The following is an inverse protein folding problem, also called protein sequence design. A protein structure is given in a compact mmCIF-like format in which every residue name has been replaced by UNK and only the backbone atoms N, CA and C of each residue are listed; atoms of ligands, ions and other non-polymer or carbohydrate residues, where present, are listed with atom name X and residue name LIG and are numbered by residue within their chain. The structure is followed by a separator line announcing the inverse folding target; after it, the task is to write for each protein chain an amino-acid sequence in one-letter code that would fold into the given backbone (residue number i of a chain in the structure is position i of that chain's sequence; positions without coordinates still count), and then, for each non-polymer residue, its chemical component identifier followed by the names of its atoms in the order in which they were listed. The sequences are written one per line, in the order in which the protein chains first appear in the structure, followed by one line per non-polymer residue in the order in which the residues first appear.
data_IF_350393765078
#
_entry.id   IF_350393765078
#
_cell.length_a   1.000
_cell.length_b   1.000
_cell.length_c   1.000
_cell.angle_alpha   90.00
_cell.angle_beta   90.00
_cell.angle_gamma   90.00
#
_symmetry.space_group_name_H-M   'P 1'
#
loop_
_entity.id
_entity.type
_entity.pdbx_description
1 polymer ?
#
# COMPACT_ATOMS: atom_id res chain seq x y z
N UNK A 1 -64.56 15.79 -8.89
CA UNK A 1 -63.14 16.50 -9.29
C UNK A 1 -62.13 17.07 -9.98
N UNK A 2 -62.85 17.65 -10.99
CA UNK A 2 -61.72 19.21 -10.62
C UNK A 2 -60.34 19.20 -10.78
N UNK A 3 -60.14 19.29 -12.54
CA UNK A 3 -59.42 20.10 -13.32
C UNK A 3 -57.69 20.24 -12.58
N UNK A 4 -56.92 20.27 -13.48
CA UNK A 4 -55.80 21.61 -13.48
C UNK A 4 -54.86 20.52 -14.89
N UNK A 5 -54.99 21.13 -15.85
CA UNK A 5 -54.12 21.25 -17.37
C UNK A 5 -53.80 22.58 -17.16
N UNK A 6 -52.32 22.87 -17.31
CA UNK A 6 -51.45 24.05 -17.78
C UNK A 6 -50.20 23.58 -18.06
N UNK A 7 -49.91 23.39 -19.01
CA UNK A 7 -48.62 24.00 -19.48
C UNK A 7 -47.04 23.48 -18.90
N UNK A 8 -46.88 22.35 -20.11
CA UNK A 8 -45.99 23.18 -20.63
C UNK A 8 -45.19 22.71 -21.97
N UNK A 9 -45.83 23.69 -22.65
CA UNK A 9 -45.50 24.25 -24.11
C UNK A 9 -44.13 23.84 -24.43
N UNK A 10 -44.30 23.04 -25.61
CA UNK A 10 -43.26 23.35 -27.00
C UNK A 10 -42.00 23.09 -26.57
N UNK A 11 -41.40 21.87 -27.19
CA UNK A 11 -40.00 21.69 -28.34
C UNK A 11 -39.57 20.85 -28.28
N UNK A 12 -39.83 19.48 -29.02
CA UNK A 12 -39.36 18.53 -29.44
C UNK A 12 -39.07 18.94 -30.92
N UNK A 13 -37.89 19.62 -31.11
CA UNK A 13 -37.30 20.35 -32.81
C UNK A 13 -36.43 18.93 -32.58
N UNK A 14 -37.26 18.54 -34.20
CA UNK A 14 -36.11 17.52 -34.82
C UNK A 14 -34.42 17.33 -34.51
N UNK A 15 -33.79 15.72 -34.03
CA UNK A 15 -33.15 15.63 -33.89
C UNK A 15 -32.19 14.93 -35.16
N UNK A 16 -31.86 15.70 -36.43
CA UNK A 16 -31.26 14.99 -37.48
C UNK A 16 -30.68 13.86 -37.12
N UNK A 17 -30.76 12.75 -37.14
CA UNK A 17 -30.09 11.45 -37.24
C UNK A 17 -28.48 11.66 -38.32
N UNK A 18 -27.02 12.30 -38.08
CA UNK A 18 -26.18 11.85 -38.25
C UNK A 18 -25.80 10.34 -38.10
N UNK A 19 -25.64 9.75 -39.01
CA UNK A 19 -25.11 8.43 -38.89
C UNK A 19 -23.70 8.90 -39.04
N UNK A 20 -22.66 8.34 -38.20
CA UNK A 20 -21.69 8.28 -38.05
C UNK A 20 -21.41 6.96 -38.10
N UNK A 21 -20.40 6.66 -39.55
CA UNK A 21 -19.93 5.73 -39.64
C UNK A 21 -19.33 4.98 -38.87
N UNK A 22 -19.15 4.32 -37.25
CA UNK A 22 -18.27 3.97 -36.59
C UNK A 22 -17.53 2.73 -37.59
N UNK A 23 -15.85 3.42 -37.60
CA UNK A 23 -15.08 2.61 -38.41
C UNK A 23 -14.36 1.39 -37.12
N UNK A 24 -14.87 0.60 -37.48
CA UNK A 24 -14.15 -0.72 -36.68
C UNK A 24 -12.84 -0.03 -36.97
N UNK A 25 -12.14 0.07 -35.87
CA UNK A 25 -10.63 -0.05 -36.00
C UNK A 25 -10.39 -1.77 -36.00
N UNK A 26 -9.58 -2.29 -37.23
CA UNK A 26 -9.44 -3.80 -36.95
C UNK A 26 -8.47 -3.76 -35.22
N UNK A 27 -8.91 -5.03 -35.29
CA UNK A 27 -7.80 -5.35 -33.92
C UNK A 27 -6.62 -5.37 -34.18
N UNK A 28 -5.74 -4.46 -33.56
CA UNK A 28 -4.34 -4.50 -33.04
C UNK A 28 -4.35 -5.81 -33.14
N UNK A 29 -3.47 -6.30 -34.10
CA UNK A 29 -2.94 -8.27 -33.53
C UNK A 29 -2.36 -7.81 -31.94
N UNK A 30 -2.29 -8.69 -30.85
CA UNK A 30 -1.70 -8.12 -29.65
C UNK A 30 0.53 -8.28 -30.60
N UNK A 31 0.99 -7.60 -30.48
CA UNK A 31 2.38 -7.16 -30.76
C UNK A 31 2.75 -8.69 -31.02
N UNK A 32 3.10 -9.51 -31.91
CA UNK A 32 3.66 -10.52 -32.26
C UNK A 32 4.87 -10.68 -31.60
N UNK A 33 4.55 -11.30 -30.38
CA UNK A 33 6.32 -11.21 -29.67
C UNK A 33 7.72 -11.66 -30.71
N UNK A 34 7.62 -10.86 -31.35
CA UNK A 34 8.61 -11.47 -32.47
C UNK A 34 9.93 -11.59 -32.32
N UNK A 35 9.81 -12.95 -32.53
CA UNK A 35 10.74 -13.47 -32.55
C UNK A 35 11.73 -13.67 -30.81
N UNK A 36 10.94 -13.06 -29.80
CA UNK A 36 11.15 -13.03 -28.44
C UNK A 36 11.59 -14.38 -27.92
N UNK A 37 10.82 -15.35 -28.04
CA UNK A 37 10.35 -16.61 -27.73
C UNK A 37 11.05 -17.90 -28.53
N UNK A 38 12.14 -18.10 -28.32
CA UNK A 38 13.09 -19.24 -29.02
C UNK A 38 11.84 -20.82 -28.49
N UNK A 39 11.97 -21.51 -29.18
CA UNK A 39 11.85 -22.87 -29.03
C UNK A 39 12.36 -23.84 -29.21
N UNK A 40 12.95 -25.35 -28.13
CA UNK A 40 13.79 -25.90 -28.54
C UNK A 40 12.85 -27.05 -28.60
N UNK A 41 12.77 -28.22 -29.18
CA UNK A 41 12.34 -30.11 -29.25
C UNK A 41 12.42 -30.13 -27.70
N UNK A 42 11.82 -30.99 -27.08
CA UNK A 42 12.18 -31.57 -25.27
C UNK A 42 11.29 -33.18 -25.19
N UNK A 43 12.14 -34.16 -24.57
CA UNK A 43 11.19 -35.27 -24.46
C UNK A 43 9.71 -35.16 -23.78
N UNK A 44 9.34 -34.21 -23.51
CA UNK A 44 7.80 -34.18 -23.04
C UNK A 44 7.13 -32.53 -23.11
N UNK A 45 7.69 -32.22 -24.11
CA UNK A 45 7.07 -30.81 -24.93
C UNK A 45 8.13 -30.11 -25.35
N UNK A 46 8.27 -28.70 -25.10
CA UNK A 46 9.04 -27.80 -26.04
C UNK A 46 9.78 -27.13 -24.47
N UNK A 47 11.22 -27.13 -24.98
CA UNK A 47 11.90 -25.63 -24.28
C UNK A 47 11.39 -24.26 -24.87
N UNK A 48 10.95 -23.21 -23.97
CA UNK A 48 10.98 -22.06 -24.29
C UNK A 48 11.70 -20.84 -23.68
N UNK A 49 13.03 -20.20 -24.50
CA UNK A 49 13.70 -19.11 -24.19
C UNK A 49 13.46 -17.97 -24.30
N UNK A 50 13.14 -16.81 -23.17
CA UNK A 50 13.10 -15.34 -23.83
C UNK A 50 14.41 -15.10 -23.42
N UNK A 51 14.53 -14.29 -25.16
CA UNK A 51 15.45 -13.99 -25.45
C UNK A 51 16.09 -12.54 -24.90
N UNK A 52 15.18 -11.75 -24.32
CA UNK A 52 15.24 -10.56 -23.47
C UNK A 52 15.80 -10.74 -22.47
N UNK A 53 15.14 -11.95 -21.37
CA UNK A 53 15.89 -12.33 -19.68
C UNK A 53 16.63 -13.07 -19.90
N UNK A 54 16.97 -14.43 -20.88
CA UNK A 54 17.44 -15.48 -20.57
C UNK A 54 16.67 -16.54 -20.20
N UNK A 55 15.62 -16.03 -19.29
CA UNK A 55 14.68 -16.84 -19.15
C UNK A 55 14.33 -18.23 -19.61
N UNK A 56 14.34 -19.34 -18.99
CA UNK A 56 13.96 -20.90 -19.63
C UNK A 56 12.65 -21.44 -18.77
N UNK A 57 12.00 -22.12 -19.89
CA UNK A 57 10.53 -22.77 -19.48
C UNK A 57 10.64 -23.90 -19.75
N UNK A 58 10.22 -25.27 -19.42
CA UNK A 58 9.60 -26.58 -20.09
C UNK A 58 8.45 -25.80 -20.03
N UNK A 59 7.50 -26.09 -21.12
CA UNK A 59 6.29 -25.92 -21.92
C UNK A 59 5.80 -27.61 -22.07
N UNK A 60 4.78 -28.13 -21.45
CA UNK A 60 3.98 -29.33 -21.18
C UNK A 60 2.65 -29.29 -21.82
N UNK A 61 2.47 -29.97 -22.97
CA UNK A 61 0.72 -30.25 -22.99
C UNK A 61 0.39 -31.39 -22.33
N UNK A 62 -1.01 -30.75 -21.61
CA UNK A 62 -1.69 -31.89 -20.73
C UNK A 62 -3.45 -31.52 -20.72
N UNK A 63 -4.21 -32.17 -21.10
CA UNK A 63 -5.55 -32.17 -21.10
C UNK A 63 -5.97 -31.06 -21.73
N UNK A 64 -5.16 -30.62 -22.90
CA UNK A 64 -5.33 -29.75 -24.52
C UNK A 64 -5.14 -28.25 -23.88
N UNK A 65 -4.27 -28.24 -22.99
CA UNK A 65 -3.57 -26.91 -22.40
C UNK A 65 -2.18 -26.97 -22.62
N UNK A 66 -1.67 -26.00 -22.49
CA UNK A 66 -0.12 -25.88 -22.78
C UNK A 66 0.19 -25.16 -21.24
N UNK A 67 1.17 -25.91 -20.52
CA UNK A 67 1.48 -25.27 -19.13
C UNK A 67 3.24 -25.11 -19.38
N UNK A 68 4.13 -23.78 -18.83
CA UNK A 68 5.03 -23.49 -18.99
C UNK A 68 5.46 -23.66 -17.39
N UNK A 69 6.70 -24.27 -17.03
CA UNK A 69 7.66 -24.25 -16.14
C UNK A 69 8.38 -23.37 -15.81
N UNK A 70 9.03 -22.80 -14.73
CA UNK A 70 10.64 -22.44 -14.85
C UNK A 70 11.59 -23.23 -14.91
N UNK A 71 12.67 -23.23 -15.60
CA UNK A 71 13.73 -24.08 -15.74
C UNK A 71 13.91 -24.61 -14.00
N UNK A 72 14.46 -25.56 -14.14
CA UNK A 72 14.42 -26.65 -12.82
C UNK A 72 15.81 -26.06 -12.28
N UNK A 73 16.59 -25.24 -12.49
CA UNK A 73 17.79 -24.91 -11.92
C UNK A 73 17.35 -23.31 -11.52
N UNK A 74 16.44 -22.81 -11.71
CA UNK A 74 15.73 -21.12 -11.51
C UNK A 74 14.75 -21.45 -10.36
N UNK A 75 14.27 -22.91 -10.68
CA UNK A 75 13.53 -23.49 -9.46
C UNK A 75 14.40 -23.28 -7.88
N UNK A 76 15.02 -24.18 -8.19
CA UNK A 76 15.65 -24.54 -7.21
C UNK A 76 16.26 -23.19 -6.54
N UNK A 77 16.99 -21.84 -7.41
CA UNK A 77 17.35 -20.85 -6.73
C UNK A 77 16.30 -19.88 -5.95
N UNK A 78 15.10 -19.85 -6.52
CA UNK A 78 13.80 -19.30 -6.00
C UNK A 78 13.61 -20.16 -4.93
N UNK A 79 13.51 -21.46 -4.93
CA UNK A 79 13.05 -22.10 -3.60
C UNK A 79 14.00 -21.80 -2.76
N UNK A 80 15.27 -21.82 -2.77
CA UNK A 80 16.47 -21.53 -1.79
C UNK A 80 16.33 -20.24 -1.00
N UNK A 81 16.23 -19.18 -2.49
CA UNK A 81 16.15 -18.04 -1.58
C UNK A 81 14.68 -17.78 -0.72
N UNK A 82 13.05 -18.65 -1.08
CA UNK A 82 11.81 -18.92 -0.58
C UNK A 82 12.55 -19.13 1.24
N UNK A 83 13.20 -20.09 1.54
CA UNK A 83 13.79 -21.14 2.44
C UNK A 83 14.21 -19.43 3.71
N UNK A 84 15.21 -19.02 2.57
CA UNK A 84 16.23 -18.23 3.25
C UNK A 84 15.57 -16.94 4.03
N UNK A 85 14.83 -16.57 3.36
CA UNK A 85 13.32 -15.20 3.56
C UNK A 85 12.40 -15.85 4.51
N UNK A 86 12.13 -16.87 4.57
CA UNK A 86 10.83 -17.68 5.40
C UNK A 86 11.96 -17.98 6.66
N UNK A 87 12.80 -17.95 6.63
CA UNK A 87 14.10 -18.26 7.90
C UNK A 87 14.43 -16.80 8.56
N UNK A 88 14.40 -15.44 7.75
CA UNK A 88 14.68 -14.69 7.92
C UNK A 88 13.74 -13.97 8.68
N UNK A 89 12.33 -13.82 8.23
CA UNK A 89 10.97 -13.41 8.40
C UNK A 89 10.38 -14.22 9.54
N UNK A 90 10.83 -15.27 9.87
CA UNK A 90 10.53 -15.86 11.44
C UNK A 90 11.65 -15.39 12.44
N UNK A 91 12.61 -15.34 12.14
CA UNK A 91 13.70 -14.51 13.47
C UNK A 91 13.30 -13.43 13.33
N UNK A 92 13.10 -12.33 12.53
CA UNK A 92 12.62 -11.26 12.51
C UNK A 92 11.12 -10.56 13.65
N UNK A 93 10.46 -11.59 13.17
CA UNK A 93 9.00 -11.73 13.86
C UNK A 93 9.24 -12.17 15.33
N UNK A 94 10.00 -13.29 15.61
CA UNK A 94 10.49 -13.56 16.77
C UNK A 94 11.48 -12.26 17.44
N UNK A 95 12.38 -11.79 16.80
CA UNK A 95 12.42 -10.82 18.04
C UNK A 95 11.36 -9.44 17.98
N UNK A 96 10.95 -9.80 17.04
CA UNK A 96 9.99 -8.43 17.33
C UNK A 96 8.77 -8.85 18.48
N UNK A 97 8.74 -9.72 18.53
CA UNK A 97 7.56 -10.77 19.61
C UNK A 97 8.48 -10.61 21.14
N UNK A 98 9.60 -10.60 20.95
CA UNK A 98 10.48 -10.71 21.92
C UNK A 98 10.17 -9.48 22.98
N UNK A 99 9.95 -9.26 24.29
CA UNK A 99 9.97 -8.67 25.03
C UNK A 99 11.33 -7.66 24.93
N UNK A 100 11.46 -6.11 25.40
CA UNK A 100 12.62 -5.32 24.79
C UNK A 100 13.64 -5.73 25.79
N UNK A 101 14.60 -5.41 25.75
CA UNK A 101 15.99 -5.64 26.73
C UNK A 101 16.20 -5.21 27.47
N UNK A 102 16.03 -5.37 28.79
CA UNK A 102 16.39 -4.69 29.66
C UNK A 102 17.00 -3.28 30.01
N UNK A 103 17.84 -2.90 29.15
CA UNK A 103 18.49 -1.99 29.33
C UNK A 103 17.54 -1.04 28.31
N UNK A 104 16.27 -1.32 27.44
CA UNK A 104 15.83 -0.20 26.79
C UNK A 104 14.68 -0.45 27.59
N UNK A 105 14.13 -0.99 28.37
CA UNK A 105 13.20 -0.75 29.27
C UNK A 105 13.19 -0.01 30.61
N UNK A 106 14.74 0.00 31.20
CA UNK A 106 15.42 1.09 32.06
C UNK A 106 15.88 2.32 31.42
N UNK A 107 16.13 2.28 30.08
CA UNK A 107 15.84 3.85 29.22
C UNK A 107 14.48 4.28 29.53
N UNK A 108 13.67 3.72 28.88
CA UNK A 108 12.21 3.77 28.98
C UNK A 108 11.61 4.19 30.64
N UNK A 109 12.20 3.83 31.49
CA UNK A 109 11.34 3.97 33.11
C UNK A 109 12.41 5.16 33.20
N UNK A 110 13.74 5.74 32.47
CA UNK A 110 14.06 6.71 32.69
C UNK A 110 13.76 8.13 31.80
N UNK A 111 13.72 7.62 31.07
CA UNK A 111 12.72 8.89 30.28
C UNK A 111 11.24 9.20 30.83
N UNK A 112 10.45 8.16 31.71
CA UNK A 112 9.20 8.33 31.59
C UNK A 112 9.27 9.32 33.21
N UNK A 113 10.15 9.11 33.92
CA UNK A 113 10.36 9.42 35.24
C UNK A 113 10.80 11.17 34.72
N UNK A 114 11.83 10.95 33.97
CA UNK A 114 12.03 12.71 33.69
C UNK A 114 11.13 13.73 33.46
N UNK A 115 10.20 12.70 32.36
CA UNK A 115 8.80 13.47 32.04
C UNK A 115 8.06 13.98 33.26
N UNK A 116 7.70 12.98 34.04
CA UNK A 116 6.98 13.08 35.33
C UNK A 116 7.51 14.46 36.03
N UNK A 117 8.88 14.37 36.15
CA UNK A 117 9.50 15.71 36.94
C UNK A 117 9.66 16.37 36.40
N UNK A 118 9.63 16.66 34.97
CA UNK A 118 9.24 18.09 34.32
C UNK A 118 7.55 18.30 34.54
N UNK A 119 6.49 17.39 34.31
CA UNK A 119 5.18 17.55 34.46
C UNK A 119 4.99 18.23 36.13
N UNK A 120 5.55 17.35 37.05
CA UNK A 120 5.50 18.40 38.36
C UNK A 120 5.76 20.00 38.31
N UNK A 121 7.29 19.93 37.97
CA UNK A 121 7.83 21.50 37.92
C UNK A 121 7.18 22.21 37.30
N UNK A 122 6.54 21.89 35.66
CA UNK A 122 5.53 22.97 35.15
C UNK A 122 3.93 23.07 36.10
N UNK A 123 3.88 22.15 36.60
CA UNK A 123 1.95 22.13 37.20
C UNK A 123 2.15 23.43 38.69
N UNK A 124 3.55 23.10 39.53
CA UNK A 124 3.73 23.83 40.42
C UNK A 124 3.86 25.10 39.80
N UNK A 125 4.49 25.57 38.88
CA UNK A 125 4.86 26.80 38.47
C UNK A 125 3.42 27.33 37.74
N UNK A 126 2.53 26.65 37.28
CA UNK A 126 1.54 26.55 36.96
C UNK A 126 0.05 27.39 37.85
N UNK A 127 0.26 26.93 38.64
CA UNK A 127 -0.49 26.92 40.23
C UNK A 127 -0.46 28.30 41.10
N UNK A 128 1.25 28.67 40.68
CA UNK A 128 1.86 29.99 41.32
C UNK A 128 1.44 31.12 40.61
N UNK A 129 1.33 30.83 38.82
CA UNK A 129 0.47 31.96 38.13
C UNK A 129 -0.90 32.60 38.54
N UNK A 130 -1.37 31.43 38.52
CA UNK A 130 -2.78 31.52 38.85
C UNK A 130 -3.47 31.93 40.29
N UNK A 131 -2.41 32.00 41.23
CA UNK A 131 -2.83 32.84 42.35
C UNK A 131 -2.79 33.91 42.49
N UNK A 132 -1.20 34.36 41.44
CA UNK A 132 -0.70 35.31 41.53
C UNK A 132 -1.84 36.42 40.93
N UNK A 133 -2.50 36.09 39.77
CA UNK A 133 -3.86 36.86 39.27
C UNK A 133 -5.33 37.00 40.33
N UNK A 134 -5.30 36.33 41.52
CA UNK A 134 -6.14 36.35 42.38
C UNK A 134 -6.30 36.82 43.67
N UNK A 135 -4.97 37.20 43.71
CA UNK A 135 -4.48 37.99 44.84
C UNK A 135 -5.17 39.55 44.64
N UNK A 136 -6.29 40.31 45.02
CA UNK A 136 -6.45 41.93 45.39
C UNK A 136 -5.20 42.68 46.23
N UNK A 137 -5.19 43.56 45.11
CA UNK A 137 -3.83 44.73 45.92
C UNK A 137 -4.55 45.32 46.96
N UNK A 138 -3.63 44.99 48.05
CA UNK A 138 -3.88 45.82 49.47
C UNK A 138 -3.60 47.16 49.38
N UNK A 139 -4.46 48.03 49.32
CA UNK A 139 -3.75 49.67 49.05
C UNK A 139 -3.28 49.71 50.42
N UNK A 140 -1.98 50.49 50.12
CA UNK A 140 -0.49 50.68 51.10
C UNK A 140 -1.44 52.57 51.17
N UNK A 141 -1.79 52.57 51.78
CA UNK A 141 -2.54 53.55 52.27
C UNK A 141 -0.86 55.14 53.05
N UNK A 142 -0.59 56.02 52.21
CA UNK A 142 0.09 56.60 52.61
C UNK A 142 0.40 57.51 54.37
N UNK A 143 0.88 57.29 55.12
CA UNK A 143 1.30 57.92 56.50
C UNK A 143 1.62 58.80 56.49
N UNK A 144 1.22 60.12 56.73
CA UNK A 144 1.80 61.34 56.75
C UNK A 144 2.40 61.40 58.53
#
# INVERSE_FOLDING_TARGET
MSARHTSFFYAVGLFSALAMPARAEPPTPPESDNGRFAMTPAANGFLRLDTRTGQTSLCTTSADQLQCRAGADERAALEAEIARLAKENAALKAAAAAPPAPAAQEEEDRRFNRAMDRAETFMRRMLRLFRETEKPDKPTSPSL
#
